data_IF_076921765895
#
_entry.id   IF_076921765895
#
_cell.length_a   1.000
_cell.length_b   1.000
_cell.length_c   1.000
_cell.angle_alpha   90.00
_cell.angle_beta   90.00
_cell.angle_gamma   90.00
#
_symmetry.space_group_name_H-M   'P 1'
#
loop_
_entity.id
_entity.type
_entity.pdbx_description
1 polymer ?
#
# COMPACT_ATOMS: atom_id res chain seq x y z
N UNK A 1 -30.31 56.95 34.13
CA UNK A 1 -29.59 55.06 34.43
C UNK A 1 -30.42 54.68 33.36
N UNK A 2 -29.44 54.11 32.19
CA UNK A 2 -30.14 53.62 30.70
C UNK A 2 -29.29 52.57 30.25
N UNK A 3 -29.23 51.25 30.23
CA UNK A 3 -28.45 50.43 29.57
C UNK A 3 -29.40 50.30 28.08
N UNK A 4 -29.15 50.32 26.93
CA UNK A 4 -28.64 49.84 26.01
C UNK A 4 -27.55 49.65 24.82
N UNK A 5 -27.12 48.64 24.46
CA UNK A 5 -26.24 48.33 22.98
C UNK A 5 -25.11 49.33 22.48
N UNK A 6 -23.89 48.50 22.21
CA UNK A 6 -23.77 48.04 21.02
C UNK A 6 -22.66 47.05 21.22
N UNK A 7 -22.59 46.35 20.13
CA UNK A 7 -21.93 44.98 19.58
C UNK A 7 -20.12 45.84 18.95
N UNK A 8 -19.16 45.11 19.02
CA UNK A 8 -18.19 44.73 17.83
C UNK A 8 -17.28 44.15 17.98
N UNK A 9 -16.88 43.17 17.05
CA UNK A 9 -15.82 42.85 16.17
C UNK A 9 -14.01 42.62 17.20
N UNK A 10 -13.89 41.74 17.47
CA UNK A 10 -12.65 40.89 16.50
C UNK A 10 -10.60 41.86 16.69
N UNK A 11 -10.08 41.42 16.93
CA UNK A 11 -8.90 41.30 16.76
C UNK A 11 -7.95 40.37 16.90
N UNK A 12 -7.45 39.59 16.07
CA UNK A 12 -6.54 38.63 15.96
C UNK A 12 -5.19 38.69 16.89
N UNK A 13 -4.71 37.99 18.18
CA UNK A 13 -3.84 37.91 18.40
C UNK A 13 -2.91 36.51 18.19
N UNK A 14 -1.74 36.54 17.39
CA UNK A 14 -0.55 35.70 17.40
C UNK A 14 -0.27 35.12 18.43
N UNK A 15 -0.83 33.09 18.06
CA UNK A 15 0.44 32.85 19.32
C UNK A 15 1.29 32.00 18.22
N UNK A 16 2.37 32.62 18.95
CA UNK A 16 3.73 32.39 18.92
C UNK A 16 3.62 30.92 19.65
N UNK A 17 4.06 29.74 18.49
CA UNK A 17 4.47 28.65 19.52
C UNK A 17 4.73 28.30 20.83
N UNK A 18 4.66 28.07 21.61
CA UNK A 18 5.49 27.56 22.97
C UNK A 18 5.79 26.03 22.67
N UNK A 19 6.43 25.45 22.81
CA UNK A 19 6.39 23.92 23.05
C UNK A 19 5.85 23.46 24.47
N UNK A 20 5.07 22.88 24.22
CA UNK A 20 4.21 22.30 25.50
C UNK A 20 5.27 21.28 26.30
N UNK A 21 5.93 21.61 27.71
CA UNK A 21 6.72 20.95 28.37
C UNK A 21 6.40 19.17 28.39
N UNK A 22 7.31 18.27 28.02
CA UNK A 22 6.79 16.81 28.24
C UNK A 22 6.36 16.78 29.79
N UNK A 23 5.84 15.53 29.54
CA UNK A 23 5.50 14.53 30.80
C UNK A 23 6.15 15.08 31.88
N UNK A 24 5.47 15.31 33.52
CA UNK A 24 6.91 14.75 34.50
C UNK A 24 7.49 13.47 34.44
N UNK A 25 6.47 12.13 33.99
CA UNK A 25 6.57 11.29 33.71
C UNK A 25 7.92 10.68 32.93
N UNK A 26 8.03 11.53 31.78
CA UNK A 26 8.99 11.33 30.84
C UNK A 26 10.56 11.86 31.68
N UNK A 27 10.42 12.99 32.36
CA UNK A 27 11.82 13.33 33.19
C UNK A 27 12.00 12.19 34.29
N UNK A 28 11.27 12.19 35.07
CA UNK A 28 11.33 10.82 36.25
C UNK A 28 11.96 9.30 35.74
N UNK A 29 11.44 9.20 34.58
CA UNK A 29 11.93 8.07 34.06
C UNK A 29 13.69 8.08 33.40
N UNK A 30 13.74 9.49 33.23
CA UNK A 30 15.52 9.67 32.80
C UNK A 30 16.09 9.82 34.05
N UNK A 31 15.79 10.12 35.16
CA UNK A 31 16.49 10.43 36.07
C UNK A 31 16.80 9.17 36.61
N UNK A 32 15.41 8.41 36.68
CA UNK A 32 15.54 6.81 37.17
C UNK A 32 16.43 5.86 36.65
N UNK A 33 16.96 6.49 35.39
CA UNK A 33 17.88 5.48 34.23
C UNK A 33 17.03 4.33 33.63
N UNK A 34 15.70 4.71 33.80
CA UNK A 34 14.82 3.74 33.15
C UNK A 34 14.28 4.56 31.54
N UNK A 35 15.36 4.21 31.10
CA UNK A 35 15.39 4.32 29.35
C UNK A 35 14.66 3.89 28.23
N UNK A 36 13.90 2.58 28.61
CA UNK A 36 13.12 2.15 28.10
C UNK A 36 11.56 2.64 27.99
N UNK A 37 11.44 2.88 29.71
CA UNK A 37 10.13 3.84 30.16
C UNK A 37 10.06 5.23 29.82
N UNK A 38 11.10 5.98 29.79
CA UNK A 38 11.45 7.09 28.43
C UNK A 38 10.82 7.24 27.22
N UNK A 39 11.16 6.47 26.65
CA UNK A 39 11.24 6.14 25.32
C UNK A 39 9.79 5.85 25.18
N UNK A 40 9.00 5.21 25.52
CA UNK A 40 7.97 4.60 25.74
C UNK A 40 6.67 5.98 26.31
N UNK A 41 7.01 6.51 26.79
CA UNK A 41 6.28 7.87 27.35
C UNK A 41 6.68 8.70 26.02
N UNK A 42 7.90 9.13 25.74
CA UNK A 42 7.85 10.32 24.84
C UNK A 42 7.17 9.57 23.52
N UNK A 43 7.33 8.47 23.02
CA UNK A 43 6.38 8.18 21.62
C UNK A 43 5.10 8.13 22.20
N UNK A 44 4.42 8.31 23.01
CA UNK A 44 3.31 8.16 22.93
C UNK A 44 2.66 9.85 23.74
N UNK A 45 3.39 10.88 23.31
CA UNK A 45 2.93 12.59 23.71
C UNK A 45 2.72 12.73 22.17
N UNK A 46 1.25 13.84 22.51
CA UNK A 46 0.72 13.82 20.98
C UNK A 46 1.11 15.33 19.79
N UNK A 47 1.75 15.49 20.73
CA UNK A 47 2.72 17.13 19.74
C UNK A 47 4.47 17.16 20.21
N UNK A 48 5.14 16.67 19.28
CA UNK A 48 6.15 17.29 18.44
C UNK A 48 7.15 16.47 17.36
N UNK A 49 7.34 17.04 16.48
CA UNK A 49 8.47 16.72 16.00
C UNK A 49 9.88 16.44 16.17
N UNK A 50 10.50 15.04 15.99
CA UNK A 50 11.49 15.15 17.11
C UNK A 50 12.79 16.05 16.67
N UNK A 51 12.99 17.32 18.23
CA UNK A 51 14.14 17.93 18.39
C UNK A 51 15.57 17.51 17.96
N UNK A 52 15.97 18.35 17.34
CA UNK A 52 17.64 18.16 16.60
C UNK A 52 18.33 16.52 17.91
N UNK A 53 17.70 16.71 19.02
CA UNK A 53 18.44 16.06 19.91
C UNK A 53 17.95 14.80 20.09
N UNK A 54 17.17 14.41 19.45
CA UNK A 54 16.73 13.16 19.63
C UNK A 54 17.14 11.62 18.60
N UNK A 55 18.59 12.78 18.04
CA UNK A 55 19.59 11.84 17.52
C UNK A 55 20.47 11.28 18.23
N UNK A 56 21.04 12.44 19.74
CA UNK A 56 21.57 12.00 20.22
C UNK A 56 21.37 10.83 21.94
N UNK A 57 19.18 11.20 21.67
CA UNK A 57 18.85 10.41 22.63
C UNK A 57 18.85 8.82 21.99
N UNK A 58 18.67 8.73 20.43
CA UNK A 58 18.76 7.71 19.63
C UNK A 58 20.33 6.88 20.06
N UNK A 59 21.47 7.68 19.93
CA UNK A 59 22.77 7.62 20.25
C UNK A 59 23.40 7.24 21.33
N UNK A 60 22.25 7.39 22.61
CA UNK A 60 22.79 7.13 23.46
C UNK A 60 22.08 5.29 24.04
N UNK A 61 20.58 5.31 23.50
CA UNK A 61 20.23 4.21 23.49
C UNK A 61 20.85 2.99 22.84
N UNK A 62 21.55 3.70 21.58
CA UNK A 62 22.24 2.93 20.78
C UNK A 62 23.93 2.11 21.45
N UNK A 63 24.25 3.14 22.30
CA UNK A 63 25.11 2.70 22.89
C UNK A 63 25.06 1.65 24.51
N UNK A 64 23.60 2.36 24.78
CA UNK A 64 23.51 1.09 26.19
C UNK A 64 22.79 -0.40 25.61
N UNK A 65 22.40 -0.74 24.14
CA UNK A 65 21.89 -1.81 23.87
C UNK A 65 23.01 -2.63 23.12
N UNK A 66 23.84 -2.06 22.70
CA UNK A 66 24.41 -2.81 21.36
C UNK A 66 24.09 -3.36 20.32
N UNK A 67 23.06 -3.04 19.60
CA UNK A 67 22.48 -2.86 18.50
C UNK A 67 22.85 -2.25 17.51
N UNK A 68 23.25 -2.25 16.16
CA UNK A 68 23.87 -2.17 14.90
C UNK A 68 23.01 -0.74 14.79
N UNK A 69 24.13 -0.19 14.04
CA UNK A 69 23.22 1.66 13.26
C UNK A 69 22.32 1.55 12.19
N UNK A 70 23.00 0.31 11.32
CA UNK A 70 21.71 -0.11 10.33
C UNK A 70 20.19 -0.42 10.42
N UNK A 71 20.29 -1.17 10.90
CA UNK A 71 19.24 -2.10 11.22
C UNK A 71 17.73 -1.11 12.34
N UNK A 72 18.37 -0.59 13.10
CA UNK A 72 17.56 0.45 13.46
C UNK A 72 16.97 1.90 12.69
N UNK A 73 18.28 2.06 12.07
CA UNK A 73 17.79 3.85 11.06
C UNK A 73 17.10 3.32 10.12
N UNK A 74 16.96 1.66 9.45
CA UNK A 74 16.68 1.42 8.40
C UNK A 74 15.38 1.42 8.53
N UNK A 75 15.15 0.84 9.90
CA UNK A 75 13.63 0.30 10.20
C UNK A 75 12.81 1.24 10.74
N UNK A 76 13.47 2.17 11.37
CA UNK A 76 12.88 3.15 11.60
C UNK A 76 12.90 4.26 10.27
N UNK A 77 13.60 4.41 9.51
CA UNK A 77 12.80 5.49 8.45
C UNK A 77 12.00 4.89 7.57
N UNK A 78 11.64 3.93 7.53
CA UNK A 78 10.57 2.80 6.90
C UNK A 78 9.70 3.29 7.78
N UNK A 79 9.41 3.24 9.00
CA UNK A 79 8.13 3.51 9.67
C UNK A 79 7.79 5.30 9.39
N UNK A 80 9.04 5.50 9.79
CA UNK A 80 8.77 7.25 9.34
C UNK A 80 8.21 7.63 7.99
N UNK A 81 8.65 6.97 7.21
CA UNK A 81 8.32 7.12 5.80
C UNK A 81 6.63 6.59 5.25
N UNK A 82 6.54 5.61 5.89
CA UNK A 82 5.04 5.14 6.05
C UNK A 82 4.32 5.94 7.00
N UNK A 83 4.46 6.38 7.96
CA UNK A 83 4.15 7.31 8.66
C UNK A 83 4.14 8.54 7.88
N UNK A 84 4.87 9.34 7.09
CA UNK A 84 4.56 10.53 6.21
C UNK A 84 4.27 10.75 4.92
N UNK A 85 4.00 9.18 4.90
CA UNK A 85 2.76 9.36 3.35
C UNK A 85 1.61 9.31 3.94
N UNK A 86 1.22 8.24 4.69
CA UNK A 86 0.03 8.23 5.47
C UNK A 86 -0.43 9.24 6.10
N UNK A 87 0.17 10.68 7.01
CA UNK A 87 -0.14 11.57 7.14
C UNK A 87 -0.16 12.78 6.72
N UNK A 88 -0.81 12.95 5.27
CA UNK A 88 -1.05 14.03 4.14
C UNK A 88 -2.23 14.67 5.31
N UNK A 89 -1.87 15.58 5.87
CA UNK A 89 -2.84 16.33 6.68
C UNK A 89 -4.47 16.94 5.97
N UNK A 90 -5.30 16.86 6.79
CA UNK A 90 -6.89 18.28 6.46
C UNK A 90 -7.75 18.13 5.93
N UNK A 91 -9.05 18.09 6.65
CA UNK A 91 -9.93 18.63 7.90
C UNK A 91 -10.65 16.98 8.51
N UNK A 92 -10.80 17.39 10.02
CA UNK A 92 -11.22 16.84 11.11
C UNK A 92 -11.12 14.94 10.78
N UNK A 93 -9.76 14.63 10.94
CA UNK A 93 -9.75 13.28 11.19
C UNK A 93 -9.95 12.95 12.71
N UNK A 94 -10.51 11.46 12.15
CA UNK A 94 -11.25 10.75 14.01
C UNK A 94 -10.00 9.71 13.96
N UNK A 95 -9.97 9.91 15.76
CA UNK A 95 -8.76 9.18 15.79
C UNK A 95 -8.85 7.55 15.77
N UNK A 96 -8.06 6.78 15.93
CA UNK A 96 -8.09 5.70 15.50
C UNK A 96 -9.13 4.68 16.42
N UNK A 97 -8.98 4.62 17.86
CA UNK A 97 -9.48 3.92 18.82
C UNK A 97 -10.56 4.62 18.61
N UNK A 98 -11.39 5.92 18.63
CA UNK A 98 -12.39 6.46 18.91
C UNK A 98 -13.41 6.03 17.93
N UNK A 99 -13.10 5.41 16.44
CA UNK A 99 -13.77 5.14 15.44
C UNK A 99 -14.08 3.70 15.68
N UNK A 100 -13.13 2.93 16.44
CA UNK A 100 -13.98 1.34 17.04
C UNK A 100 -14.29 1.45 18.01
N UNK A 101 -14.12 2.72 19.03
CA UNK A 101 -15.02 2.60 20.24
C UNK A 101 -16.51 3.04 19.59
N UNK A 102 -16.68 3.62 18.79
CA UNK A 102 -17.77 4.36 18.28
C UNK A 102 -18.75 3.05 17.97
N UNK A 103 -17.96 2.76 16.76
CA UNK A 103 -18.27 1.75 15.99
C UNK A 103 -18.98 0.29 17.20
N UNK A 104 -18.56 0.03 18.13
CA UNK A 104 -18.99 -0.85 19.74
C UNK A 104 -19.91 -0.09 20.07
N UNK A 105 -20.17 1.13 20.24
CA UNK A 105 -21.18 2.09 21.28
C UNK A 105 -22.60 2.19 20.15
N UNK A 106 -22.48 1.94 18.41
CA UNK A 106 -22.93 2.50 17.83
C UNK A 106 -23.34 3.96 17.60
N UNK A 107 -22.26 4.90 17.68
CA UNK A 107 -22.04 6.28 17.77
C UNK A 107 -22.16 6.49 15.97
N UNK A 108 -23.24 6.60 15.38
CA UNK A 108 -23.67 6.44 13.90
C UNK A 108 -22.72 7.71 12.87
N UNK A 109 -22.70 9.03 14.04
CA UNK A 109 -22.26 10.20 13.88
C UNK A 109 -20.43 10.40 13.60
N UNK A 110 -20.10 9.57 14.54
CA UNK A 110 -18.67 9.61 14.98
C UNK A 110 -17.93 8.55 13.89
N UNK A 111 -19.11 7.28 13.65
CA UNK A 111 -19.10 6.05 12.56
C UNK A 111 -18.88 7.03 11.06
N UNK A 112 -19.81 7.64 10.93
CA UNK A 112 -20.05 8.68 9.58
C UNK A 112 -18.89 9.43 9.37
N UNK A 113 -18.53 10.59 10.12
CA UNK A 113 -17.29 11.64 9.98
C UNK A 113 -16.07 10.88 10.11
N UNK A 114 -15.58 9.71 10.79
CA UNK A 114 -14.37 8.96 10.27
C UNK A 114 -14.38 8.51 8.72
N UNK A 115 -15.62 7.87 8.51
CA UNK A 115 -15.58 7.36 6.75
C UNK A 115 -15.58 8.40 6.15
N UNK A 116 -16.04 9.86 6.16
CA UNK A 116 -16.09 11.17 5.06
C UNK A 116 -14.88 11.66 4.97
N UNK A 117 -14.13 11.23 6.60
CA UNK A 117 -12.79 11.71 6.77
C UNK A 117 -11.70 10.89 6.28
N UNK A 118 -11.93 9.57 5.83
CA UNK A 118 -10.80 9.01 5.03
C UNK A 118 -11.64 8.98 3.70
N UNK A 119 -12.29 9.54 2.70
CA UNK A 119 -12.82 10.43 1.63
C UNK A 119 -13.72 9.04 1.21
N UNK A 120 -14.21 8.38 1.99
CA UNK A 120 -15.68 7.84 1.25
C UNK A 120 -16.61 8.49 1.31
N UNK A 121 -17.15 8.81 0.00
CA UNK A 121 -17.96 10.04 -0.40
C UNK A 121 -19.63 9.35 -0.63
N UNK A 122 -19.51 8.14 -1.30
CA UNK A 122 -21.06 7.80 -1.02
C UNK A 122 -21.46 7.18 0.04
N UNK A 123 -23.03 7.70 0.43
CA UNK A 123 -23.87 6.73 1.82
C UNK A 123 -23.78 5.41 1.71
N UNK A 124 -23.56 5.04 0.77
CA UNK A 124 -23.83 3.47 0.59
C UNK A 124 -22.77 2.62 0.62
N UNK A 125 -21.22 3.37 0.34
CA UNK A 125 -19.93 3.00 0.13
C UNK A 125 -19.65 2.98 1.64
N UNK A 126 -20.23 4.00 2.63
CA UNK A 126 -20.01 4.51 3.86
C UNK A 126 -20.78 3.47 4.80
N UNK A 127 -21.74 3.16 4.75
CA UNK A 127 -22.26 1.69 5.11
C UNK A 127 -21.68 -0.01 5.38
N UNK A 128 -21.50 -0.08 3.69
CA UNK A 128 -20.72 -0.99 3.73
C UNK A 128 -19.39 -1.28 4.16
N UNK A 129 -18.67 0.00 3.97
CA UNK A 129 -17.53 0.24 5.28
C UNK A 129 -17.59 -0.33 6.71
N UNK A 130 -18.61 0.58 6.52
CA UNK A 130 -18.94 0.61 8.61
C UNK A 130 -19.35 -0.90 8.56
N UNK A 131 -19.93 -1.46 7.70
CA UNK A 131 -20.74 -3.56 8.06
C UNK A 131 -19.21 -4.32 7.94
N UNK A 132 -18.40 -3.81 6.90
CA UNK A 132 -17.12 -4.73 6.78
C UNK A 132 -16.05 -4.66 8.35
N UNK A 133 -16.55 -3.18 8.54
CA UNK A 133 -15.68 -2.96 10.16
C UNK A 133 -16.38 -3.62 11.04
N UNK A 134 -17.52 -3.15 10.63
CA UNK A 134 -18.29 -4.48 12.26
C UNK A 134 -17.88 -5.28 12.37
N UNK A 135 -18.11 -6.60 11.01
CA UNK A 135 -17.31 -8.03 10.96
C UNK A 135 -16.34 -8.18 11.86
N UNK A 136 -14.97 -6.95 11.66
CA UNK A 136 -13.76 -7.28 12.17
C UNK A 136 -14.28 -7.10 13.83
N UNK A 137 -14.91 -6.04 13.78
CA UNK A 137 -15.31 -5.77 15.51
C UNK A 137 -15.93 -7.38 16.63
N UNK A 138 -16.86 -7.57 15.62
CA UNK A 138 -17.43 -8.88 16.01
C UNK A 138 -16.40 -10.17 16.10
N UNK A 139 -15.48 -9.89 15.34
CA UNK A 139 -14.34 -11.47 15.01
C UNK A 139 -13.45 -10.77 16.13
N UNK A 140 -12.97 -9.28 16.64
CA UNK A 140 -12.26 -9.49 17.91
C UNK A 140 -12.77 -9.78 18.65
N UNK A 141 -14.06 -9.69 19.20
CA UNK A 141 -14.85 -9.75 20.45
C UNK A 141 -14.32 -8.79 21.47
N UNK A 142 -14.01 -9.37 22.35
CA UNK A 142 -13.94 -8.55 23.94
C UNK A 142 -12.65 -8.05 23.58
N UNK A 143 -11.45 -8.63 23.06
CA UNK A 143 -10.43 -8.09 22.56
C UNK A 143 -9.67 -7.79 21.82
N UNK A 144 -11.47 -6.56 21.40
CA UNK A 144 -11.17 -6.08 20.29
C UNK A 144 -10.40 -4.82 20.54
N UNK A 145 -9.63 -4.15 21.37
CA UNK A 145 -8.91 -3.03 21.63
C UNK A 145 -7.52 -3.65 21.62
N UNK A 146 -7.18 -4.67 22.00
CA UNK A 146 -5.88 -5.17 21.68
C UNK A 146 -5.59 -5.46 20.67
N UNK A 147 -6.98 -6.32 19.78
CA UNK A 147 -6.66 -6.72 18.05
C UNK A 147 -6.58 -5.29 17.16
N UNK A 148 -7.71 -4.71 17.18
CA UNK A 148 -7.63 -3.34 16.30
C UNK A 148 -7.35 -2.08 16.48
N UNK A 149 -6.80 -1.60 18.10
CA UNK A 149 -6.49 -0.69 18.67
C UNK A 149 -4.68 -0.80 19.00
N UNK A 150 -4.47 -1.75 19.55
CA UNK A 150 -3.08 -1.61 20.14
C UNK A 150 -2.19 -2.21 19.15
N UNK A 151 -2.48 -3.16 18.57
CA UNK A 151 -1.86 -4.25 17.33
C UNK A 151 -1.22 -3.39 16.42
N UNK A 152 -2.14 -2.47 15.79
CA UNK A 152 -2.04 -1.41 14.68
C UNK A 152 -1.60 0.18 15.05
N UNK A 153 -0.69 0.40 14.48
CA UNK A 153 0.29 1.81 14.88
C UNK A 153 -0.23 2.74 14.20
N UNK A 154 -1.84 3.13 14.01
CA UNK A 154 -2.84 4.06 12.89
C UNK A 154 -2.73 5.12 14.40
N UNK A 155 -3.24 6.38 13.97
CA UNK A 155 -3.47 7.50 15.04
C UNK A 155 -4.34 7.66 14.46
N UNK A 156 -5.13 8.07 12.90
CA UNK A 156 -6.38 8.08 12.14
C UNK A 156 -6.95 6.84 11.57
N UNK A 157 -8.38 7.15 11.31
CA UNK A 157 -8.76 6.49 9.90
C UNK A 157 -8.60 6.68 8.78
N UNK A 158 -7.87 5.91 8.04
CA UNK A 158 -7.63 5.95 6.81
C UNK A 158 -8.12 5.29 5.30
N UNK A 159 -8.41 5.52 4.42
CA UNK A 159 -9.12 4.32 3.60
C UNK A 159 -7.95 3.10 3.39
N UNK A 160 -6.54 3.22 3.38
CA UNK A 160 -5.33 2.07 3.21
C UNK A 160 -5.56 1.31 4.72
N UNK A 161 -5.12 2.59 5.99
CA UNK A 161 -5.32 1.84 7.28
C UNK A 161 -6.91 0.65 7.55
N UNK A 162 -7.77 0.91 7.33
CA UNK A 162 -9.47 -0.11 6.51
C UNK A 162 -8.60 -1.48 6.37
N UNK A 163 -8.19 -1.13 5.18
CA UNK A 163 -7.80 -2.50 4.69
C UNK A 163 -6.93 -3.20 5.16
N UNK A 164 -6.06 -2.29 5.61
CA UNK A 164 -4.34 -2.96 6.56
C UNK A 164 -4.94 -3.71 7.75
N UNK A 165 -5.50 -3.04 7.77
CA UNK A 165 -6.49 -4.31 9.64
C UNK A 165 -7.23 -5.62 9.08
N UNK A 166 -7.81 -5.53 8.21
CA UNK A 166 -8.17 -6.64 7.87
C UNK A 166 -7.50 -7.58 7.58
N UNK A 167 -6.39 -7.13 6.15
CA UNK A 167 -5.79 -8.28 6.02
C UNK A 167 -4.20 -8.35 6.73
N UNK A 168 -4.20 -7.78 7.92
CA UNK A 168 -3.58 -7.93 9.41
C UNK A 168 -3.77 -9.31 10.15
N UNK A 169 -5.55 -9.06 9.82
CA UNK A 169 -6.00 -10.00 11.06
C UNK A 169 -6.57 -11.23 9.73
N UNK A 170 -6.06 -11.43 9.00
CA UNK A 170 -5.82 -12.59 7.75
C UNK A 170 -7.00 -12.81 7.16
N UNK A 171 -8.03 -11.70 7.65
CA UNK A 171 -9.45 -11.69 6.88
C UNK A 171 -9.61 -10.70 5.28
N UNK A 172 -9.05 -11.65 4.53
CA UNK A 172 -9.03 -11.33 2.97
C UNK A 172 -10.77 -11.27 2.71
N UNK A 173 -11.16 -11.74 3.16
CA UNK A 173 -12.82 -11.86 2.65
C UNK A 173 -13.26 -10.47 2.97
N UNK A 174 -13.01 -9.43 4.21
CA UNK A 174 -13.52 -8.42 4.38
C UNK A 174 -12.51 -7.35 4.03
N UNK A 175 -10.97 -7.28 3.61
CA UNK A 175 -10.27 -6.89 3.01
C UNK A 175 -10.73 -6.99 1.26
N UNK A 176 -11.18 -7.69 0.54
CA UNK A 176 -12.07 -7.41 -0.72
C UNK A 176 -13.13 -6.80 -1.12
N UNK A 177 -14.17 -6.79 0.20
CA UNK A 177 -15.51 -5.82 -0.02
C UNK A 177 -15.03 -4.56 0.77
N UNK A 178 -13.86 -4.33 1.60
CA UNK A 178 -13.16 -2.49 1.57
C UNK A 178 -12.45 -2.20 0.10
N UNK A 179 -11.71 -3.04 0.09
CA UNK A 179 -11.39 -2.41 -1.54
C UNK A 179 -11.99 -2.67 -2.67
N UNK A 180 -13.33 -2.62 -2.62
CA UNK A 180 -14.52 -2.75 -3.53
C UNK A 180 -15.25 -1.06 -3.69
N UNK A 181 -15.34 -1.16 -1.77
CA UNK A 181 -15.28 0.13 -1.57
C UNK A 181 -14.84 1.35 -1.30
N UNK A 182 -13.80 1.55 -1.27
CA UNK A 182 -12.68 2.38 -1.34
C UNK A 182 -11.82 2.45 -2.38
N UNK A 183 -11.45 3.83 -2.80
CA UNK A 183 -11.11 3.87 -4.18
C UNK A 183 -9.67 3.62 -3.78
N UNK A 184 -8.74 2.77 -3.66
CA UNK A 184 -7.08 3.22 -3.47
C UNK A 184 -6.02 3.86 -4.38
N UNK A 185 -5.10 3.88 -4.03
CA UNK A 185 -4.19 4.66 -5.37
C UNK A 185 -3.47 3.57 -5.52
N UNK A 186 -2.61 3.30 -6.43
CA UNK A 186 -1.36 2.56 -6.48
C UNK A 186 -0.42 2.70 -5.69
N UNK A 187 0.05 3.71 -4.99
CA UNK A 187 0.92 4.05 -3.71
C UNK A 187 0.33 3.29 -2.61
N UNK A 188 -0.73 3.47 -2.48
CA UNK A 188 -1.50 2.46 -1.31
C UNK A 188 -1.63 1.05 -1.18
N UNK A 189 -1.52 0.72 -2.51
CA UNK A 189 -1.98 -0.88 -2.91
C UNK A 189 -0.50 -1.23 -2.63
N UNK A 190 0.58 -0.58 -3.36
CA UNK A 190 1.93 -1.05 -2.69
C UNK A 190 2.35 -1.13 -1.27
N UNK A 191 1.82 -0.18 -0.94
CA UNK A 191 2.22 -0.46 0.96
C UNK A 191 1.49 -1.36 1.34
N UNK A 192 -0.06 -1.96 0.98
CA UNK A 192 -0.44 -3.00 1.40
C UNK A 192 -0.06 -4.29 1.12
N UNK A 193 0.83 -4.22 -0.04
CA UNK A 193 1.08 -5.43 -1.14
C UNK A 193 1.99 -6.17 -0.25
N UNK A 194 2.95 -6.05 0.71
CA UNK A 194 3.02 -6.83 1.47
C UNK A 194 2.36 -8.26 2.46
N UNK A 195 1.47 -7.55 3.13
CA UNK A 195 0.06 -8.40 3.54
C UNK A 195 -0.70 -9.04 2.93
N UNK A 196 -1.00 -8.33 1.29
CA UNK A 196 -1.37 -9.36 -0.12
C UNK A 196 -0.93 -10.57 -0.05
N UNK A 197 0.54 -10.58 -0.20
CA UNK A 197 1.12 -11.51 -0.77
C UNK A 197 1.32 -12.83 0.70
N UNK A 198 1.01 -12.72 1.62
CA UNK A 198 0.71 -13.87 2.79
C UNK A 198 -0.58 -14.61 2.25
N UNK A 199 -1.46 -14.14 1.28
CA UNK A 199 -2.49 -14.80 0.82
C UNK A 199 -1.91 -15.89 -0.14
N UNK A 200 -2.75 -17.19 -0.31
CA UNK A 200 -2.43 -17.64 -1.96
C UNK A 200 -2.74 -16.90 -2.80
N UNK A 201 -1.87 -17.07 -3.67
CA UNK A 201 -2.59 -16.92 -5.23
C UNK A 201 -4.26 -16.82 -5.53
N UNK A 202 -4.95 -17.52 -5.20
CA UNK A 202 -6.28 -17.22 -5.85
C UNK A 202 -6.92 -16.18 -4.70
N UNK A 203 -6.35 -16.02 -3.27
CA UNK A 203 -7.12 -14.62 -2.76
C UNK A 203 -6.59 -13.20 -2.96
N UNK A 204 -4.95 -13.25 -3.20
CA UNK A 204 -4.16 -12.54 -4.19
C UNK A 204 -5.41 -11.91 -5.32
N UNK A 205 -5.11 -12.71 -6.39
CA UNK A 205 -6.35 -12.63 -7.53
C UNK A 205 -7.83 -11.47 -7.49
N UNK A 206 -8.18 -12.04 -5.95
CA UNK A 206 -9.57 -11.53 -5.44
C UNK A 206 -9.46 -10.42 -4.95
N UNK A 207 -8.32 -9.85 -4.12
CA UNK A 207 -7.75 -8.82 -3.74
C UNK A 207 -7.39 -7.45 -4.60
N UNK A 208 -6.60 -8.39 -5.87
CA UNK A 208 -6.48 -7.16 -7.11
C UNK A 208 -7.69 -6.76 -8.14
N UNK A 209 -8.58 -7.75 -8.21
CA UNK A 209 -9.54 -8.33 -8.45
C UNK A 209 -10.77 -6.55 -8.05
N UNK A 210 -10.45 -6.24 -6.61
CA UNK A 210 -11.22 -5.31 -5.76
C UNK A 210 -10.98 -4.01 -6.14
N UNK A 211 -9.43 -3.81 -6.83
CA UNK A 211 -9.00 -2.88 -6.82
C UNK A 211 -9.08 -1.81 -7.99
N UNK A 212 -8.85 -1.00 -8.22
CA UNK A 212 -9.25 0.35 -9.31
C UNK A 212 -7.96 -0.94 -10.30
N UNK A 213 -8.20 -0.84 -11.61
CA UNK A 213 -7.30 -1.33 -12.57
C UNK A 213 -5.75 -0.79 -12.29
N UNK A 214 -5.94 0.45 -12.19
CA UNK A 214 -4.87 1.43 -12.58
C UNK A 214 -3.85 1.58 -10.94
N UNK A 215 -4.30 1.10 -9.93
CA UNK A 215 -3.94 0.93 -9.09
C UNK A 215 -3.27 -0.47 -8.42
N UNK A 216 -3.62 -1.17 -9.52
CA UNK A 216 -2.45 -2.53 -9.13
C UNK A 216 -1.79 -2.45 -9.87
N UNK A 217 -0.59 -2.54 -9.02
CA UNK A 217 1.03 -3.31 -9.63
C UNK A 217 0.96 -4.33 -10.27
N UNK A 218 0.54 -4.89 -11.52
CA UNK A 218 0.93 -5.81 -12.30
C UNK A 218 2.09 -6.38 -12.61
N UNK A 219 2.96 -5.82 -12.52
CA UNK A 219 4.43 -5.76 -12.52
C UNK A 219 5.17 -7.07 -11.86
N UNK A 220 3.94 -6.67 -10.41
CA UNK A 220 4.50 -7.51 -8.87
C UNK A 220 3.38 -8.65 -8.64
N UNK A 221 2.29 -8.23 -9.16
CA UNK A 221 0.71 -8.93 -8.74
C UNK A 221 1.14 -9.93 -9.87
N UNK A 222 1.19 -10.17 -11.45
CA UNK A 222 0.90 -10.96 -11.87
C UNK A 222 2.51 -12.40 -11.67
N UNK A 223 3.55 -11.83 -11.60
CA UNK A 223 4.68 -12.85 -11.39
C UNK A 223 4.35 -13.58 -9.86
N UNK A 224 4.10 -13.29 -9.23
CA UNK A 224 3.45 -13.62 -7.94
C UNK A 224 2.52 -14.77 -8.43
N UNK A 225 1.38 -14.47 -8.54
CA UNK A 225 0.24 -15.54 -9.16
C UNK A 225 0.44 -16.55 -9.75
N UNK A 226 1.66 -16.12 -10.90
CA UNK A 226 2.06 -17.43 -11.52
C UNK A 226 3.25 -18.39 -10.80
N UNK A 227 3.46 -17.82 -10.39
CA UNK A 227 4.91 -18.64 -9.33
C UNK A 227 4.04 -19.44 -8.20
N UNK A 228 3.28 -18.93 -7.69
CA UNK A 228 2.43 -19.22 -6.93
C UNK A 228 1.53 -21.07 -6.92
N UNK A 229 1.47 -20.90 -8.48
CA UNK A 229 0.63 -22.33 -9.02
C UNK A 229 -0.23 -21.83 -9.96
N UNK A 230 -0.82 -20.18 -9.93
CA UNK A 230 -1.76 -20.25 -10.99
C UNK A 230 -1.25 -20.76 -12.49
N UNK A 231 -2.35 -21.01 -13.12
CA UNK A 231 -2.20 -21.73 -14.38
C UNK A 231 -2.38 -20.33 -15.40
N UNK A 232 -1.15 -19.85 -16.43
CA UNK A 232 -1.48 -18.85 -17.51
C UNK A 232 -2.37 -18.86 -18.11
N UNK A 233 -3.22 -20.07 -18.49
CA UNK A 233 -4.77 -19.92 -18.93
C UNK A 233 -5.34 -19.58 -18.33
N UNK A 234 -5.91 -20.03 -17.13
CA UNK A 234 -6.55 -19.33 -16.14
C UNK A 234 -6.40 -17.68 -16.07
N UNK A 235 -5.51 -17.17 -15.89
CA UNK A 235 -5.31 -15.73 -14.92
C UNK A 235 -5.23 -15.16 -17.18
N UNK A 236 -4.69 -15.39 -17.74
CA UNK A 236 -5.00 -14.26 -18.93
C UNK A 236 -6.99 -14.06 -19.03
N UNK A 237 -7.47 -15.70 -18.92
CA UNK A 237 -9.35 -15.66 -19.39
C UNK A 237 -9.41 -14.34 -18.11
N UNK A 238 -9.08 -14.58 -17.12
CA UNK A 238 -9.29 -13.55 -15.75
C UNK A 238 -9.18 -12.01 -16.63
N UNK A 239 -7.80 -11.66 -16.79
CA UNK A 239 -7.61 -10.79 -17.39
C UNK A 239 -8.22 -10.38 -18.61
N UNK A 240 -9.04 -10.96 -19.23
CA UNK A 240 -9.08 -10.93 -20.51
C UNK A 240 -10.92 -10.46 -19.93
N UNK A 241 -11.41 -11.02 -19.16
CA UNK A 241 -12.91 -10.47 -18.85
C UNK A 241 -12.65 -9.02 -17.97
N UNK A 242 -11.38 -9.13 -17.12
CA UNK A 242 -11.00 -7.89 -16.15
C UNK A 242 -11.11 -6.65 -17.74
N UNK A 243 -10.61 -7.16 -18.83
CA UNK A 243 -10.34 -6.03 -20.05
C UNK A 243 -8.95 -4.82 -19.63
N UNK A 244 -7.73 -5.97 -19.26
CA UNK A 244 -6.76 -5.24 -18.55
C UNK A 244 -5.78 -5.35 -19.19
N UNK A 245 -5.80 -6.51 -20.38
CA UNK A 245 -5.33 -7.26 -21.35
C UNK A 245 -4.50 -5.93 -22.69
N UNK A 246 -5.48 -5.06 -22.61
CA UNK A 246 -5.37 -3.88 -23.55
C UNK A 246 -3.61 -2.64 -23.23
N UNK A 247 -3.14 -3.47 -21.61
CA UNK A 247 -2.20 -2.70 -20.82
C UNK A 247 -0.45 -3.40 -21.19
N UNK A 248 0.02 -2.60 -21.43
CA UNK A 248 1.08 -3.06 -21.60
C UNK A 248 1.96 -3.83 -20.31
N UNK A 249 1.79 -2.72 -19.14
CA UNK A 249 2.30 -3.12 -18.10
C UNK A 249 1.46 -5.05 -17.48
N UNK A 250 0.38 -5.29 -18.14
CA UNK A 250 -0.11 -6.41 -17.66
C UNK A 250 0.45 -7.54 -18.82
N UNK A 251 0.73 -7.60 -19.83
CA UNK A 251 0.95 -8.06 -21.39
C UNK A 251 2.55 -7.97 -20.68
N UNK A 252 3.38 -7.49 -20.66
CA UNK A 252 4.93 -8.30 -20.56
C UNK A 252 5.30 -9.26 -19.44
N UNK A 253 4.41 -8.93 -18.08
CA UNK A 253 4.55 -10.15 -17.20
C UNK A 253 4.37 -11.25 -17.61
N UNK A 254 3.27 -11.34 -18.60
CA UNK A 254 2.72 -12.90 -18.68
C UNK A 254 3.62 -13.51 -19.92
N UNK A 255 3.99 -12.27 -20.48
CA UNK A 255 5.54 -12.79 -21.38
C UNK A 255 6.49 -13.50 -21.36
N UNK A 256 7.11 -12.58 -19.75
CA UNK A 256 8.20 -12.74 -19.20
C UNK A 256 8.06 -14.02 -18.57
N UNK A 257 6.79 -14.34 -18.71
CA UNK A 257 6.28 -16.22 -17.53
C UNK A 257 6.49 -17.16 -19.05
N UNK A 258 5.86 -17.08 -19.88
CA UNK A 258 5.70 -17.41 -20.79
C UNK A 258 7.08 -18.20 -21.85
N UNK A 259 8.16 -16.99 -21.57
CA UNK A 259 9.28 -17.88 -22.30
C UNK A 259 9.89 -18.61 -21.07
N UNK A 260 9.61 -18.49 -19.67
CA UNK A 260 10.04 -19.06 -18.56
C UNK A 260 9.55 -20.40 -18.82
N UNK A 261 8.40 -20.71 -18.64
CA UNK A 261 8.22 -22.06 -19.30
C UNK A 261 7.96 -22.63 -20.57
N UNK A 262 9.05 -21.78 -21.25
CA UNK A 262 8.79 -22.17 -23.22
C UNK A 262 7.32 -22.30 -23.24
N UNK A 263 6.83 -21.84 -23.54
CA UNK A 263 5.29 -21.12 -24.03
C UNK A 263 5.35 -20.81 -25.02
N UNK A 264 5.81 -21.60 -26.34
CA UNK A 264 6.21 -20.08 -27.55
C UNK A 264 5.03 -19.77 -27.99
N UNK A 265 3.93 -20.79 -28.06
CA UNK A 265 3.02 -20.28 -28.95
C UNK A 265 2.35 -18.95 -28.33
N UNK A 266 2.13 -19.37 -26.79
CA UNK A 266 1.59 -18.02 -26.24
C UNK A 266 2.29 -16.95 -26.09
N UNK A 267 3.73 -16.94 -26.33
CA UNK A 267 4.64 -16.02 -26.55
C UNK A 267 4.73 -14.87 -27.88
N UNK A 268 3.90 -15.67 -28.91
CA UNK A 268 3.94 -15.76 -30.57
C UNK A 268 2.11 -14.92 -29.99
N UNK A 269 1.27 -15.34 -29.36
CA UNK A 269 -0.11 -14.53 -29.01
C UNK A 269 0.08 -13.45 -28.54
N UNK A 270 0.79 -13.11 -27.49
CA UNK A 270 1.02 -12.06 -26.74
C UNK A 270 1.88 -10.94 -27.71
N UNK A 271 2.97 -11.36 -28.57
CA UNK A 271 3.62 -10.44 -28.93
C UNK A 271 2.57 -9.98 -30.23
N UNK A 272 1.75 -10.66 -30.82
CA UNK A 272 0.43 -10.29 -32.19
C UNK A 272 -0.39 -9.11 -30.74
N UNK A 273 -0.56 -9.38 -29.56
CA UNK A 273 -1.15 -8.42 -29.08
C UNK A 273 -0.73 -7.30 -28.66
N UNK A 274 0.66 -7.27 -28.72
CA UNK A 274 1.38 -5.84 -28.90
C UNK A 274 1.29 -5.46 -29.78
N UNK A 275 1.51 -5.61 -30.78
CA UNK A 275 1.46 -5.09 -32.65
C UNK A 275 0.12 -4.66 -32.06
N UNK A 276 -1.06 -5.43 -31.59
CA UNK A 276 -2.47 -4.59 -31.91
C UNK A 276 -2.66 -3.50 -31.02
N UNK A 277 -2.01 -3.41 -30.12
CA UNK A 277 -1.66 -2.15 -29.33
C UNK A 277 -0.94 -1.06 -29.43
N UNK A 278 -0.30 -1.23 -30.94
CA UNK A 278 0.73 -0.58 -31.14
C UNK A 278 1.99 -0.58 -30.53
N UNK A 279 2.72 -0.79 -29.36
CA UNK A 279 3.41 -0.80 -28.64
C UNK A 279 4.71 -1.27 -29.35
N UNK A 280 4.72 -2.74 -30.01
CA UNK A 280 5.80 -3.64 -31.40
C UNK A 280 4.54 -3.02 -32.38
N UNK A 281 6.15 -3.15 -32.89
CA UNK A 281 5.97 -2.78 -34.81
C UNK A 281 6.03 -4.12 -35.33
N UNK A 282 4.76 -4.22 -36.40
CA UNK A 282 4.85 -5.66 -37.00
C UNK A 282 5.84 -5.81 -37.79
N UNK A 283 7.50 -4.98 -37.98
CA UNK A 283 8.11 -5.28 -38.55
C UNK A 283 9.30 -5.89 -37.31
N UNK A 284 8.89 -5.42 -36.23
CA UNK A 284 10.23 -5.82 -35.19
C UNK A 284 9.25 -7.27 -34.78
N UNK A 285 8.02 -7.80 -34.92
CA UNK A 285 7.73 -8.92 -34.95
C UNK A 285 8.03 -9.97 -35.96
N UNK A 286 7.76 -9.79 -36.86
CA UNK A 286 8.41 -10.20 -38.34
C UNK A 286 9.69 -10.56 -38.01
N UNK A 287 10.81 -9.26 -37.87
CA UNK A 287 12.38 -9.70 -37.55
C UNK A 287 12.69 -10.61 -36.58
N UNK A 288 11.69 -10.90 -35.36
CA UNK A 288 11.74 -11.63 -34.85
C UNK A 288 11.38 -13.22 -34.64
N UNK A 289 10.45 -13.29 -35.62
CA UNK A 289 10.03 -14.80 -35.89
C UNK A 289 11.17 -15.18 -37.07
N UNK A 290 11.74 -14.38 -37.46
CA UNK A 290 12.78 -14.64 -38.83
C UNK A 290 13.92 -15.08 -37.93
N UNK A 291 14.06 -14.59 -37.17
CA UNK A 291 15.66 -14.86 -36.08
C UNK A 291 15.19 -16.16 -35.43
N UNK A 292 13.36 -16.26 -34.91
CA UNK A 292 12.92 -17.47 -33.98
C UNK A 292 13.92 -18.65 -35.20
N UNK A 293 12.95 -18.61 -36.22
CA UNK A 293 13.27 -19.64 -36.95
C UNK A 293 14.48 -19.89 -37.80
N UNK A 294 15.36 -19.48 -37.61
CA UNK A 294 16.90 -19.59 -37.88
C UNK A 294 17.38 -20.23 -36.79
N UNK A 295 17.65 -19.98 -35.42
CA UNK A 295 17.92 -19.75 -34.12
C UNK A 295 17.77 -20.34 -33.46
N UNK A 296 16.17 -20.83 -33.85
CA UNK A 296 14.82 -21.01 -32.34
C UNK A 296 15.10 -19.85 -31.16
N UNK A 297 13.89 -20.51 -30.81
CA UNK A 297 13.11 -19.37 -30.16
C UNK A 297 13.77 -19.07 -28.56
N UNK A 298 14.16 -20.08 -27.83
CA UNK A 298 15.01 -20.02 -26.92
C UNK A 298 16.56 -19.29 -26.86
N UNK A 299 17.06 -19.50 -28.07
CA UNK A 299 18.17 -19.06 -28.12
C UNK A 299 18.02 -17.17 -28.18
N UNK A 300 16.87 -16.56 -29.08
CA UNK A 300 16.77 -15.39 -29.05
C UNK A 300 16.50 -14.85 -28.03
N UNK A 301 15.40 -15.40 -27.72
CA UNK A 301 15.16 -15.02 -25.75
C UNK A 301 15.88 -14.71 -25.14
N UNK A 302 16.88 -15.83 -25.06
CA UNK A 302 17.85 -15.82 -24.43
C UNK A 302 19.07 -14.23 -24.28
N UNK A 303 19.72 -14.29 -25.83
CA UNK A 303 19.75 -13.10 -26.17
C UNK A 303 19.60 -12.00 -25.72
N UNK A 304 18.19 -11.67 -25.92
CA UNK A 304 17.51 -10.42 -26.19
C UNK A 304 17.76 -10.03 -24.24
N UNK A 305 17.42 -11.04 -23.23
CA UNK A 305 17.78 -11.19 -21.88
C UNK A 305 18.88 -10.66 -21.76
N UNK A 306 20.23 -11.39 -22.29
CA UNK A 306 21.39 -11.23 -21.98
C UNK A 306 21.74 -9.23 -21.89
N UNK A 307 21.20 -9.09 -23.22
CA UNK A 307 21.39 -7.75 -23.55
C UNK A 307 20.46 -6.98 -22.86
N UNK A 308 19.65 -7.26 -21.68
CA UNK A 308 18.36 -6.92 -21.26
C UNK A 308 17.68 -5.76 -22.00
N UNK A 309 17.18 -6.49 -23.12
CA UNK A 309 16.08 -6.18 -23.47
C UNK A 309 14.78 -6.82 -22.78
N UNK A 310 13.47 -6.20 -23.19
CA UNK A 310 12.31 -7.09 -22.67
C UNK A 310 11.66 -7.32 -23.77
N UNK A 311 10.97 -8.40 -24.01
CA UNK A 311 10.86 -8.24 -25.52
C UNK A 311 9.46 -8.07 -25.27
N UNK A 312 8.81 -7.08 -24.37
CA UNK A 312 7.51 -6.34 -24.89
C UNK A 312 8.77 -4.96 -25.44
N UNK A 313 9.55 -5.04 -25.46
CA UNK A 313 10.24 -3.22 -25.73
C UNK A 313 11.13 -3.65 -26.62
N UNK A 314 10.47 -4.72 -27.70
CA UNK A 314 11.73 -4.94 -28.81
C UNK A 314 11.52 -4.14 -29.89
N UNK A 315 12.61 -3.78 -30.24
CA UNK A 315 12.63 -2.62 -31.90
C UNK A 315 13.55 -3.43 -32.89
N UNK A 316 13.45 -3.16 -33.89
CA UNK A 316 14.24 -3.76 -35.36
C UNK A 316 15.72 -3.45 -34.91
N UNK A 317 16.15 -2.05 -34.33
CA UNK A 317 17.68 -1.71 -34.22
C UNK A 317 18.41 -2.82 -32.71
N UNK A 318 16.73 -3.25 -32.03
CA UNK A 318 17.16 -4.17 -30.69
C UNK A 318 17.63 -4.99 -31.31
N UNK A 319 16.86 -5.81 -32.44
CA UNK A 319 16.99 -7.32 -32.99
C UNK A 319 18.32 -7.86 -33.77
N UNK A 320 18.97 -6.40 -34.76
CA UNK A 320 20.13 -5.95 -35.63
C UNK A 320 21.34 -6.88 -34.71
N UNK A 321 21.21 -5.86 -33.27
CA UNK A 321 22.14 -5.85 -32.32
C UNK A 321 22.39 -7.21 -31.44
N UNK A 322 21.71 -8.09 -31.65
CA UNK A 322 21.51 -9.54 -31.03
C UNK A 322 23.02 -10.52 -31.95
N UNK A 323 23.73 -9.89 -33.22
CA UNK A 323 24.87 -10.63 -33.33
C UNK A 323 24.39 -11.79 -33.60
N UNK A 324 23.15 -12.25 -34.06
CA UNK A 324 22.66 -13.74 -34.07
C UNK A 324 23.11 -14.58 -35.11
#
# INVERSE_FOLDING_TARGET
MRHTHVLCKGRRGDRVWKAAPLPKTFHTALEAGDWLGALKVYQRHPYHAPPADTFDLLKTVMHATGIGVNDVKERFNEKVRLSAILQRKAPEEVEWGVFWSALNQGDGKTISAAISGARVASPTQQIAVAEACAVLLRHAGEKWEEELVDRVPFATVTRSNLVHVALSGQRWDIAVELLRQVRLTRADVTTLWPLMTQNSWERVLHLISACPKSSVPYSRALPFILRDGCSLQLLSEHLEHARVLGDVDVVSPLLDYAVQIKDWEYVNRCLEHLVEIGHVTCAAKTAFTHLCNLHGEAKVCRLLKEHSIRLADMSIENLESLKL
#
